data_IF_030343978829
#
_entry.id   IF_030343978829
#
_cell.length_a   1.000
_cell.length_b   1.000
_cell.length_c   1.000
_cell.angle_alpha   90.00
_cell.angle_beta   90.00
_cell.angle_gamma   90.00
#
_symmetry.space_group_name_H-M   'P 1'
#
loop_
_entity.id
_entity.type
_entity.pdbx_description
1 polymer ?
#
# COMPACT_ATOMS: atom_id res chain seq x y z
N UNK A 1 10.61 -3.58 -19.35
CA UNK A 1 9.86 -4.23 -19.76
C UNK A 1 10.01 -4.97 -21.25
N UNK A 2 9.99 -6.03 -21.77
CA UNK A 2 10.22 -6.57 -23.13
C UNK A 2 8.53 -6.67 -24.01
N UNK A 3 8.98 -5.94 -24.62
CA UNK A 3 7.78 -5.55 -25.48
C UNK A 3 6.75 -6.78 -26.60
N UNK A 4 5.88 -7.08 -26.49
CA UNK A 4 5.19 -8.40 -26.92
C UNK A 4 5.56 -8.34 -28.19
N UNK A 5 5.33 -9.58 -29.30
CA UNK A 5 5.94 -9.83 -30.26
C UNK A 5 4.69 -8.57 -31.24
N UNK A 6 5.18 -7.91 -32.23
CA UNK A 6 4.43 -7.45 -33.17
C UNK A 6 3.14 -8.28 -33.66
N UNK A 7 3.25 -9.65 -34.01
CA UNK A 7 2.67 -10.25 -34.85
C UNK A 7 1.67 -11.20 -33.48
N UNK A 8 1.56 -10.61 -32.78
CA UNK A 8 0.88 -11.41 -31.50
C UNK A 8 -0.25 -11.26 -31.74
N UNK A 9 -1.38 -10.09 -32.25
CA UNK A 9 -2.25 -9.82 -32.27
C UNK A 9 -2.80 -10.63 -33.63
N UNK A 10 -2.39 -10.25 -34.66
CA UNK A 10 -2.39 -10.83 -36.03
C UNK A 10 -2.42 -12.69 -36.05
N UNK A 11 -1.82 -13.73 -35.07
CA UNK A 11 -2.08 -14.43 -34.76
C UNK A 11 -3.06 -15.21 -33.94
N UNK A 12 -3.35 -14.48 -32.86
CA UNK A 12 -4.65 -14.72 -32.60
C UNK A 12 -5.83 -14.29 -33.13
N UNK A 13 -5.85 -13.12 -33.80
CA UNK A 13 -7.21 -13.09 -34.65
C UNK A 13 -6.50 -14.27 -35.74
N UNK A 14 -6.04 -14.84 -36.16
CA UNK A 14 -5.85 -16.32 -37.48
C UNK A 14 -6.60 -17.30 -36.76
N UNK A 15 -5.76 -17.41 -35.22
CA UNK A 15 -6.96 -18.32 -34.32
C UNK A 15 -7.78 -18.54 -34.29
N UNK A 16 -8.76 -17.08 -34.04
CA UNK A 16 -9.91 -17.18 -33.92
C UNK A 16 -10.75 -17.13 -34.86
N UNK A 17 -10.14 -17.20 -36.06
CA UNK A 17 -10.58 -17.78 -37.33
C UNK A 17 -10.42 -19.21 -37.80
N UNK A 18 -9.89 -19.85 -36.85
CA UNK A 18 -10.04 -20.96 -36.75
C UNK A 18 -9.02 -21.76 -37.76
N UNK A 19 -7.60 -20.77 -38.22
CA UNK A 19 -6.57 -21.25 -39.08
C UNK A 19 -6.01 -22.25 -38.21
N UNK A 20 -5.43 -23.27 -39.08
CA UNK A 20 -4.80 -24.05 -38.75
C UNK A 20 -2.61 -23.34 -38.02
N UNK A 21 -1.96 -24.00 -37.31
CA UNK A 21 -1.23 -23.15 -36.85
C UNK A 21 -0.11 -23.35 -38.13
N UNK A 22 0.46 -24.11 -39.15
CA UNK A 22 1.12 -24.22 -39.90
C UNK A 22 0.51 -23.60 -41.04
N UNK A 23 -1.01 -22.60 -41.58
CA UNK A 23 -1.28 -21.82 -42.31
C UNK A 23 -1.18 -20.26 -41.72
N UNK A 24 -0.89 -20.50 -40.41
CA UNK A 24 -0.52 -18.82 -39.57
C UNK A 24 1.17 -18.93 -40.04
N UNK A 25 1.97 -19.57 -39.84
CA UNK A 25 3.08 -19.76 -40.22
C UNK A 25 3.38 -19.31 -41.97
N UNK A 26 2.69 -19.85 -42.58
CA UNK A 26 2.90 -19.08 -43.91
C UNK A 26 2.53 -18.17 -44.29
N UNK A 27 1.22 -18.11 -43.90
CA UNK A 27 0.65 -16.36 -43.91
C UNK A 27 1.19 -15.31 -43.62
N UNK A 28 2.02 -15.33 -42.37
CA UNK A 28 2.47 -14.57 -41.91
C UNK A 28 4.01 -14.75 -41.57
N UNK A 29 4.65 -15.32 -41.97
CA UNK A 29 5.63 -15.71 -42.49
C UNK A 29 6.67 -15.84 -41.05
N UNK A 30 6.13 -16.18 -39.49
CA UNK A 30 6.79 -16.22 -38.57
C UNK A 30 7.18 -17.89 -37.82
N UNK A 31 7.76 -17.36 -37.25
CA UNK A 31 8.74 -18.66 -36.25
C UNK A 31 7.20 -19.29 -35.85
N UNK A 32 7.43 -21.12 -36.09
CA UNK A 32 7.25 -22.13 -35.66
C UNK A 32 6.17 -22.16 -34.16
N UNK A 33 7.57 -21.80 -33.53
CA UNK A 33 7.69 -21.41 -31.78
C UNK A 33 6.84 -20.64 -31.69
N UNK A 34 6.81 -19.52 -32.34
CA UNK A 34 5.95 -18.41 -31.56
C UNK A 34 4.72 -18.17 -31.72
N UNK A 35 4.32 -19.05 -33.00
CA UNK A 35 2.93 -19.27 -33.11
C UNK A 35 2.62 -20.48 -32.16
N UNK A 36 2.96 -21.19 -31.94
CA UNK A 36 2.67 -22.62 -31.15
C UNK A 36 2.43 -21.88 -29.60
N UNK A 37 3.21 -21.12 -28.96
CA UNK A 37 3.45 -20.38 -27.88
C UNK A 37 2.35 -19.34 -27.70
N UNK A 38 2.15 -18.39 -28.68
CA UNK A 38 1.26 -17.65 -28.58
C UNK A 38 -0.54 -18.40 -28.43
N UNK A 39 -0.61 -19.31 -29.55
CA UNK A 39 -1.92 -19.61 -29.78
C UNK A 39 -2.08 -20.65 -28.48
N UNK A 40 -1.07 -21.54 -27.92
CA UNK A 40 -1.44 -21.79 -26.52
C UNK A 40 -1.80 -21.18 -25.52
N UNK A 41 -0.77 -20.14 -25.29
CA UNK A 41 -1.34 -18.99 -24.55
C UNK A 41 -2.54 -18.41 -24.28
N UNK A 42 -2.96 -18.47 -25.49
CA UNK A 42 -4.42 -17.79 -25.73
C UNK A 42 -5.50 -18.73 -25.68
N UNK A 43 -5.42 -20.10 -25.82
CA UNK A 43 -6.17 -20.88 -25.51
C UNK A 43 -5.87 -21.24 -23.74
N UNK A 44 -5.20 -21.15 -23.20
CA UNK A 44 -5.28 -21.54 -21.66
C UNK A 44 -6.18 -20.01 -20.81
N UNK A 45 -5.47 -18.37 -21.38
CA UNK A 45 -5.74 -17.36 -21.25
C UNK A 45 -7.34 -16.56 -21.40
N UNK A 46 -6.93 -16.46 -22.22
CA UNK A 46 -8.79 -16.05 -23.66
C UNK A 46 -8.11 -14.80 -23.70
N UNK A 47 -7.07 -14.58 -23.18
CA UNK A 47 -6.68 -12.98 -23.48
C UNK A 47 -5.75 -12.62 -24.15
N UNK A 48 -5.57 -11.46 -25.09
CA UNK A 48 -4.20 -11.13 -25.69
C UNK A 48 -3.34 -10.56 -25.12
N UNK A 49 -3.43 -10.34 -23.50
CA UNK A 49 -2.44 -10.30 -22.52
C UNK A 49 -0.82 -10.73 -22.08
N UNK A 50 -0.16 -10.25 -22.28
CA UNK A 50 0.86 -10.90 -21.81
C UNK A 50 0.61 -11.73 -20.03
N UNK A 51 1.49 -12.71 -19.82
CA UNK A 51 0.70 -13.16 -18.91
C UNK A 51 2.05 -12.56 -17.35
N UNK A 52 0.98 -12.11 -16.40
CA UNK A 52 1.50 -12.02 -15.39
C UNK A 52 2.97 -12.53 -14.59
N UNK A 53 4.04 -11.93 -14.80
CA UNK A 53 5.04 -12.61 -14.50
C UNK A 53 5.03 -13.20 -13.14
N UNK A 54 5.60 -14.64 -12.77
CA UNK A 54 5.10 -14.57 -11.18
C UNK A 54 6.53 -13.37 -10.11
N UNK A 55 6.06 -12.79 -9.62
CA UNK A 55 7.17 -12.15 -9.02
C UNK A 55 7.88 -12.58 -8.06
N UNK A 56 8.53 -12.22 -7.53
CA UNK A 56 9.58 -12.74 -6.27
C UNK A 56 8.44 -12.76 -4.68
N UNK A 57 8.38 -13.45 -4.25
CA UNK A 57 7.60 -13.47 -2.50
C UNK A 57 8.31 -12.72 -2.01
N UNK A 58 7.41 -11.77 -1.37
CA UNK A 58 7.60 -10.59 -0.32
C UNK A 58 7.95 -11.45 0.78
N UNK A 59 9.34 -11.42 1.37
CA UNK A 59 9.78 -12.26 2.31
C UNK A 59 9.87 -11.45 3.91
N UNK A 60 10.42 -10.29 3.80
CA UNK A 60 10.34 -9.47 4.96
C UNK A 60 9.30 -8.53 5.27
N UNK A 61 8.39 -7.92 3.92
CA UNK A 61 6.85 -7.07 4.58
C UNK A 61 6.18 -8.07 4.48
N UNK A 62 5.80 -9.30 5.33
CA UNK A 62 4.61 -10.17 5.23
C UNK A 62 3.50 -9.37 5.57
N UNK A 63 1.96 -9.78 5.29
CA UNK A 63 1.06 -9.25 6.31
C UNK A 63 1.16 -9.26 7.75
N UNK A 64 1.40 -10.33 8.23
CA UNK A 64 1.32 -10.53 9.44
C UNK A 64 2.53 -9.40 10.33
N UNK A 65 3.73 -9.08 9.36
CA UNK A 65 4.80 -7.94 9.67
C UNK A 65 3.82 -6.57 10.18
N UNK A 66 3.16 -6.27 8.86
CA UNK A 66 2.54 -4.94 8.34
C UNK A 66 1.72 -5.00 9.72
N UNK A 67 1.16 -5.87 10.06
CA UNK A 67 -0.22 -5.85 10.92
C UNK A 67 0.40 -5.46 12.53
N UNK A 68 1.27 -6.11 12.68
CA UNK A 68 2.43 -6.35 14.38
C UNK A 68 3.03 -4.79 14.09
N UNK A 69 3.36 -4.19 12.80
CA UNK A 69 4.20 -2.58 13.22
C UNK A 69 2.42 -1.60 13.01
N UNK A 70 1.78 -1.73 12.47
CA UNK A 70 0.45 -0.61 12.75
C UNK A 70 0.14 -0.77 14.11
N UNK A 71 -0.19 -2.28 14.46
CA UNK A 71 -0.56 -2.18 16.04
C UNK A 71 0.34 -1.69 17.27
N UNK A 72 1.63 -1.88 17.31
CA UNK A 72 2.71 -1.28 17.74
C UNK A 72 2.63 0.28 17.61
N UNK A 73 2.33 0.95 16.73
CA UNK A 73 2.59 2.55 16.01
C UNK A 73 1.10 2.64 17.39
N UNK A 74 0.23 1.91 17.33
CA UNK A 74 -1.03 2.44 17.54
C UNK A 74 -0.80 2.62 18.99
N UNK A 75 -0.39 1.32 19.87
CA UNK A 75 0.11 1.63 21.15
C UNK A 75 0.86 2.82 21.67
N UNK A 76 1.87 2.42 21.04
CA UNK A 76 3.49 3.19 21.27
C UNK A 76 3.63 5.02 19.63
N UNK A 77 2.91 5.88 20.10
CA UNK A 77 3.51 6.33 18.43
C UNK A 77 4.32 6.81 18.74
N UNK A 78 5.28 7.26 19.88
CA UNK A 78 6.52 7.52 19.66
C UNK A 78 7.82 7.39 19.84
N UNK A 79 7.94 6.18 18.51
CA UNK A 79 9.16 5.59 17.87
C UNK A 79 9.78 5.96 16.92
N UNK A 80 11.15 5.98 16.65
CA UNK A 80 11.88 5.96 15.65
C UNK A 80 11.77 4.92 14.56
N UNK A 81 12.09 5.01 13.15
CA UNK A 81 11.68 4.03 12.39
C UNK A 81 12.70 3.14 12.96
N UNK A 82 13.84 3.81 12.86
CA UNK A 82 15.41 3.09 13.27
C UNK A 82 15.21 2.02 14.62
N UNK A 83 14.48 2.02 15.48
CA UNK A 83 14.41 1.41 17.16
C UNK A 83 13.48 0.64 16.72
N UNK A 84 12.19 0.68 15.79
CA UNK A 84 11.18 -0.33 15.30
C UNK A 84 11.49 -1.35 14.57
N UNK A 85 12.78 -1.13 13.66
CA UNK A 85 12.95 -1.88 12.59
C UNK A 85 14.28 -2.57 13.37
N UNK A 86 15.02 -2.39 14.73
CA UNK A 86 15.84 -3.17 15.85
C UNK A 86 14.60 -4.12 16.07
N UNK A 87 13.81 -3.80 16.91
CA UNK A 87 12.82 -4.40 17.63
C UNK A 87 12.03 -5.79 16.77
N UNK A 88 12.10 -5.78 15.65
CA UNK A 88 11.25 -6.37 14.83
C UNK A 88 12.50 -7.03 13.90
N UNK A 89 14.00 -6.92 14.09
CA UNK A 89 14.99 -7.20 13.00
C UNK A 89 15.00 -7.52 11.43
N UNK A 90 14.51 -6.00 11.45
CA UNK A 90 14.47 -5.58 10.29
C UNK A 90 15.43 -4.86 9.83
N UNK A 91 15.90 -5.02 8.73
CA UNK A 91 16.39 -3.43 8.04
C UNK A 91 15.16 -2.22 8.00
N UNK A 92 15.96 -0.63 8.02
CA UNK A 92 15.59 0.34 8.14
C UNK A 92 14.61 0.72 7.30
N UNK A 93 15.43 0.19 5.83
CA UNK A 93 14.21 0.29 4.26
C UNK A 93 13.37 -0.74 4.40
N UNK A 94 13.41 -1.79 4.99
CA UNK A 94 12.25 -2.36 4.56
C UNK A 94 11.02 -1.50 5.78
N UNK A 95 11.93 -1.51 6.87
CA UNK A 95 10.38 -0.52 8.27
C UNK A 95 10.09 0.63 7.31
N UNK A 96 10.84 1.38 6.61
CA UNK A 96 10.38 2.43 5.99
C UNK A 96 9.30 2.21 4.96
N UNK A 97 9.47 1.20 4.03
CA UNK A 97 8.55 0.37 3.05
C UNK A 97 7.29 0.29 3.62
N UNK A 98 7.08 -0.78 4.72
CA UNK A 98 5.84 -0.93 5.78
C UNK A 98 5.30 0.31 5.81
N UNK A 99 6.06 1.38 6.67
CA UNK A 99 5.25 2.75 7.22
C UNK A 99 4.57 3.76 5.91
N UNK A 100 5.46 3.64 4.81
CA UNK A 100 5.38 4.75 3.85
C UNK A 100 4.39 4.08 2.75
N UNK A 101 4.60 2.77 2.52
CA UNK A 101 3.76 2.24 1.29
C UNK A 101 2.69 1.22 1.64
N UNK A 102 2.86 0.81 2.58
CA UNK A 102 2.03 -0.28 3.28
C UNK A 102 1.04 0.28 3.87
N UNK A 103 1.14 1.11 4.89
CA UNK A 103 0.57 1.69 5.95
C UNK A 103 0.08 3.14 5.30
N UNK A 104 0.77 3.78 4.58
CA UNK A 104 0.58 4.74 4.19
C UNK A 104 0.38 6.07 5.22
N UNK A 105 2.04 5.61 6.28
CA UNK A 105 1.90 6.79 6.94
C UNK A 105 2.83 7.89 6.52
N UNK A 106 2.55 9.26 6.87
CA UNK A 106 3.40 9.82 6.82
C UNK A 106 4.01 10.62 8.12
N UNK A 107 5.29 10.54 8.22
CA UNK A 107 5.90 11.38 9.21
C UNK A 107 5.19 12.39 9.55
N UNK A 108 4.84 13.22 10.94
CA UNK A 108 5.26 14.18 11.25
C UNK A 108 6.18 14.48 12.30
N UNK A 109 6.50 16.31 12.63
CA UNK A 109 7.31 16.42 13.74
C UNK A 109 5.93 16.67 14.53
N UNK A 110 6.67 16.34 15.85
CA UNK A 110 6.05 16.56 17.32
C UNK A 110 5.95 18.13 17.50
N UNK A 111 4.75 18.80 17.69
CA UNK A 111 4.78 20.21 18.09
C UNK A 111 4.64 19.87 20.14
N UNK A 112 5.78 20.39 20.51
CA UNK A 112 6.11 20.59 21.91
C UNK A 112 5.19 21.47 22.57
N UNK A 113 4.01 21.11 23.47
CA UNK A 113 2.94 21.36 23.91
C UNK A 113 3.25 21.73 25.20
N UNK A 114 2.90 22.79 25.39
CA UNK A 114 3.27 23.34 27.25
C UNK A 114 2.91 22.61 27.65
N UNK A 115 3.32 22.21 28.97
CA UNK A 115 2.89 21.20 30.01
C UNK A 115 1.80 21.83 30.85
N UNK A 116 0.51 21.03 30.48
CA UNK A 116 -0.29 21.87 31.70
C UNK A 116 -0.76 20.76 32.82
N UNK A 117 -0.46 21.74 33.71
CA UNK A 117 -0.87 21.47 35.11
C UNK A 117 -1.80 21.64 35.58
N UNK A 118 -2.32 20.23 36.43
CA UNK A 118 -4.06 19.94 36.72
C UNK A 118 -4.19 21.87 36.92
N UNK A 119 -3.80 22.59 37.55
CA UNK A 119 -3.92 24.04 37.84
C UNK A 119 -4.59 25.05 36.47
N UNK A 120 -4.20 24.63 35.07
CA UNK A 120 -4.64 25.10 34.36
C UNK A 120 -5.47 24.56 33.65
N UNK A 121 -6.26 23.30 33.46
CA UNK A 121 -7.03 22.87 32.43
C UNK A 121 -8.53 23.51 32.94
N UNK A 122 -8.55 24.05 34.08
CA UNK A 122 -9.71 24.99 34.29
C UNK A 122 -9.74 26.68 34.23
N UNK A 123 -8.98 27.12 33.86
CA UNK A 123 -9.06 28.41 33.45
C UNK A 123 -9.27 28.05 31.95
N UNK A 124 -10.67 29.10 31.89
CA UNK A 124 -11.70 30.28 30.12
C UNK A 124 -10.63 30.85 29.98
N UNK A 125 -10.38 30.74 28.59
CA UNK A 125 -8.97 31.21 27.90
C UNK A 125 -9.02 32.50 28.02
N UNK A 126 -8.27 33.66 28.90
CA UNK A 126 -8.22 34.76 28.96
C UNK A 126 -6.69 34.53 29.73
N UNK A 127 -6.05 35.97 29.13
CA UNK A 127 -4.29 35.64 29.39
C UNK A 127 -3.26 34.65 29.11
N UNK A 128 -2.86 34.78 27.73
CA UNK A 128 -1.34 34.70 27.24
C UNK A 128 -0.71 35.83 28.08
N UNK A 129 0.64 35.53 27.93
CA UNK A 129 1.20 36.41 28.44
C UNK A 129 2.37 36.09 29.85
N UNK A 130 2.92 35.58 30.48
CA UNK A 130 4.40 35.88 30.52
C UNK A 130 5.36 35.26 30.82
N UNK A 131 6.73 35.15 30.76
CA UNK A 131 7.47 34.42 31.43
C UNK A 131 7.65 33.22 31.54
N UNK A 132 8.94 32.52 30.26
CA UNK A 132 9.72 31.42 30.41
C UNK A 132 11.03 31.65 31.05
N UNK A 133 11.04 30.37 31.78
CA UNK A 133 12.71 30.22 32.55
C UNK A 133 12.75 28.96 32.23
N UNK A 134 13.99 28.51 31.35
CA UNK A 134 14.56 27.64 31.30
C UNK A 134 15.29 26.69 32.42
N UNK A 135 15.24 25.44 31.69
CA UNK A 135 15.94 24.13 32.13
C UNK A 135 16.07 23.05 31.27
N UNK A 136 17.64 22.96 30.94
CA UNK A 136 17.57 22.20 29.68
C UNK A 136 18.05 20.66 29.88
N UNK A 137 17.50 19.39 29.38
CA UNK A 137 18.22 18.24 29.61
C UNK A 137 17.83 17.51 28.07
N UNK A 138 18.83 18.36 27.10
CA UNK A 138 18.53 17.04 25.91
C UNK A 138 18.37 15.40 26.01
N UNK A 139 17.93 15.38 25.33
CA UNK A 139 17.99 13.99 23.86
C UNK A 139 17.08 14.66 22.43
N UNK A 140 17.45 15.12 21.93
CA UNK A 140 17.05 15.12 20.40
C UNK A 140 17.39 13.67 19.72
N UNK A 141 16.57 12.88 19.40
CA UNK A 141 16.98 11.58 18.66
C UNK A 141 15.57 11.21 17.58
N UNK A 142 15.48 11.62 16.54
CA UNK A 142 14.38 11.33 15.43
C UNK A 142 13.14 10.98 16.18
N UNK A 143 11.99 11.72 16.65
CA UNK A 143 10.93 11.69 16.74
C UNK A 143 10.34 12.16 15.38
N UNK A 144 10.00 10.75 14.18
CA UNK A 144 8.60 11.14 13.78
C UNK A 144 7.52 10.30 14.42
N UNK A 145 6.36 11.00 15.03
CA UNK A 145 4.92 9.61 14.75
C UNK A 145 3.98 9.89 13.92
N UNK A 146 3.63 9.03 13.36
CA UNK A 146 2.70 8.71 12.30
C UNK A 146 1.55 8.40 12.78
N UNK A 147 0.94 9.83 12.35
CA UNK A 147 -0.76 9.93 12.51
C UNK A 147 -1.48 9.29 10.96
N UNK A 148 -2.94 8.49 10.99
CA UNK A 148 -3.36 7.81 10.12
C UNK A 148 -4.11 9.24 9.51
N UNK A 149 -3.84 9.41 8.16
CA UNK A 149 -4.57 10.20 7.46
C UNK A 149 -6.08 9.66 7.19
N UNK A 150 -7.55 10.25 8.19
CA UNK A 150 -8.40 9.35 7.49
C UNK A 150 -8.20 10.17 5.64
N UNK A 151 -8.63 8.77 5.56
CA UNK A 151 -9.11 8.70 4.36
C UNK A 151 -10.70 8.30 4.13
N UNK A 152 -11.78 9.33 3.77
CA UNK A 152 -12.73 9.25 3.74
C UNK A 152 -13.18 7.91 3.30
N UNK A 153 -13.81 7.05 4.15
CA UNK A 153 -14.79 5.97 3.77
C UNK A 153 -16.29 6.84 3.79
N UNK A 154 -16.53 6.24 2.32
CA UNK A 154 -18.47 7.07 2.54
C UNK A 154 -18.94 6.12 3.18
N UNK A 155 -19.80 6.90 4.26
CA UNK A 155 -20.88 5.91 5.13
C UNK A 155 -22.24 5.36 3.99
N UNK A 156 -21.88 4.35 3.68
CA UNK A 156 -22.74 4.01 3.51
C UNK A 156 -24.22 3.34 4.43
N UNK A 157 -25.14 4.38 4.44
CA UNK A 157 -25.94 4.48 5.47
C UNK A 157 -26.81 3.65 5.34
N UNK A 158 -26.47 2.33 5.69
CA UNK A 158 -27.88 1.73 6.34
C UNK A 158 -29.23 2.03 6.66
N UNK A 159 -30.35 2.23 5.18
CA UNK A 159 -31.12 2.82 5.43
C UNK A 159 -32.26 1.88 6.15
N UNK A 160 -32.77 1.68 7.67
CA UNK A 160 -33.78 0.96 8.17
C UNK A 160 -35.17 0.75 7.44
N UNK A 161 -35.60 0.34 6.80
CA UNK A 161 -37.07 0.33 6.12
C UNK A 161 -37.69 0.55 7.57
N UNK A 162 -38.85 1.37 7.08
CA UNK A 162 -39.64 1.18 8.21
C UNK A 162 -40.72 0.06 8.48
N UNK A 163 -41.38 -0.59 9.91
CA UNK A 163 -42.02 -1.50 9.71
C UNK A 163 -43.25 -0.82 9.49
N UNK A 164 -44.03 -1.47 8.19
CA UNK A 164 -45.86 -1.70 7.61
C UNK A 164 -46.29 -2.58 8.70
N UNK A 165 -47.36 -2.09 9.68
CA UNK A 165 -48.14 -3.01 9.97
C UNK A 165 -48.95 -3.33 8.87
N UNK A 166 -50.00 -4.05 8.48
CA UNK A 166 -51.37 -4.26 8.21
C UNK A 166 -51.89 -5.75 8.01
N UNK A 167 -52.70 -5.72 8.77
CA UNK A 167 -53.45 -7.24 8.73
C UNK A 167 -53.98 -7.91 7.39
#
# INVERSE_FOLDING_TARGET
>A
MVAPSPYRTAIIDCVKSRMTNSEIVKKLKVSRVLVFRTAQRYRRLGTSDDMQRRRRPVTVTTPEAVKAVREKIRRTSERSMRKMAKVYEMSRESMRTVVKDKLKMIPYRMQKGAFLNKKKQDIPGEKGSKAVRWHERWLASDDTIYRRENLHCGGEQERSKPSDHRY
#
